data_IF_904720245455
#
_entry.id   IF_904720245455
#
_cell.length_a   1.000
_cell.length_b   1.000
_cell.length_c   1.000
_cell.angle_alpha   90.00
_cell.angle_beta   90.00
_cell.angle_gamma   90.00
#
_symmetry.space_group_name_H-M   'P 1'
#
loop_
_entity.id
_entity.type
_entity.pdbx_description
1 polymer ?
#
# COMPACT_ATOMS: atom_id res chain seq x y z
N UNK A 1 2.41 -60.57 37.92
CA UNK A 1 2.91 -58.73 38.00
C UNK A 1 3.95 -59.12 37.09
N UNK A 2 5.06 -59.21 37.19
CA UNK A 2 6.20 -58.64 36.07
C UNK A 2 5.77 -58.07 34.45
N UNK A 3 4.81 -59.07 34.33
CA UNK A 3 4.39 -59.79 32.69
C UNK A 3 3.21 -58.50 32.62
N UNK A 4 2.61 -57.73 33.19
CA UNK A 4 2.00 -56.35 33.34
C UNK A 4 2.98 -55.51 33.22
N UNK A 5 3.41 -55.46 33.75
CA UNK A 5 4.44 -53.99 34.07
C UNK A 5 5.45 -53.79 33.00
N UNK A 6 5.93 -55.20 32.25
CA UNK A 6 6.72 -55.02 31.12
C UNK A 6 5.78 -54.59 29.86
N UNK A 7 5.03 -55.05 29.43
CA UNK A 7 3.88 -54.03 28.50
C UNK A 7 3.23 -52.83 28.70
N UNK A 8 3.37 -52.19 30.12
CA UNK A 8 2.73 -51.21 30.25
C UNK A 8 4.14 -50.28 29.88
N UNK A 9 5.00 -50.63 29.94
CA UNK A 9 6.44 -49.65 30.01
C UNK A 9 7.01 -49.75 28.08
N UNK A 10 6.64 -51.24 27.28
CA UNK A 10 6.59 -51.11 26.28
C UNK A 10 5.87 -50.38 25.17
N UNK A 11 3.95 -50.42 25.95
CA UNK A 11 3.18 -49.49 25.30
C UNK A 11 3.68 -48.19 25.58
N UNK A 12 4.00 -47.98 26.52
CA UNK A 12 4.36 -46.18 26.87
C UNK A 12 5.89 -45.49 25.95
N UNK A 13 6.60 -46.15 25.93
CA UNK A 13 7.82 -46.40 24.82
C UNK A 13 7.56 -45.99 23.69
N UNK A 14 6.52 -46.80 23.13
CA UNK A 14 5.67 -46.90 21.72
C UNK A 14 5.02 -45.71 21.45
N UNK A 15 4.50 -45.14 22.28
CA UNK A 15 3.73 -44.05 22.74
C UNK A 15 4.40 -42.75 22.21
N UNK A 16 5.56 -43.18 23.25
CA UNK A 16 6.59 -42.06 23.19
C UNK A 16 7.53 -41.99 21.86
N UNK A 17 7.45 -42.84 21.13
CA UNK A 17 7.99 -43.27 19.87
C UNK A 17 7.32 -41.96 18.41
N UNK A 18 5.74 -42.70 18.70
CA UNK A 18 5.19 -42.07 18.03
C UNK A 18 4.95 -40.47 17.83
N UNK A 19 4.72 -40.84 19.12
CA UNK A 19 4.78 -38.83 19.47
C UNK A 19 5.81 -37.91 19.06
N UNK A 20 7.15 -38.84 18.85
CA UNK A 20 8.35 -38.30 18.71
C UNK A 20 8.44 -38.28 17.02
N UNK A 21 7.91 -39.01 16.52
CA UNK A 21 7.88 -38.95 15.08
C UNK A 21 6.72 -38.41 14.38
N UNK A 22 5.89 -38.11 15.09
CA UNK A 22 4.74 -37.11 14.61
C UNK A 22 5.12 -35.76 14.60
N UNK A 23 6.25 -35.75 15.64
CA UNK A 23 6.37 -34.23 16.20
C UNK A 23 8.16 -33.75 15.19
N UNK A 24 8.63 -34.62 15.20
CA UNK A 24 9.91 -34.52 13.57
C UNK A 24 9.15 -34.38 12.58
N UNK A 25 8.31 -35.31 12.06
CA UNK A 25 7.22 -35.26 10.62
C UNK A 25 6.73 -33.39 10.98
N UNK A 26 6.19 -33.13 11.82
CA UNK A 26 5.20 -31.72 12.16
C UNK A 26 6.66 -30.58 11.50
N UNK A 27 7.71 -31.15 12.46
CA UNK A 27 8.93 -29.81 12.18
C UNK A 27 9.81 -29.83 10.27
N UNK A 28 9.70 -31.13 10.00
CA UNK A 28 10.07 -31.26 8.66
C UNK A 28 8.78 -30.97 7.68
N UNK A 29 7.80 -30.98 7.77
CA UNK A 29 6.78 -30.20 7.03
C UNK A 29 5.82 -29.43 7.31
N UNK A 30 6.26 -28.69 8.50
CA UNK A 30 5.66 -27.05 8.99
C UNK A 30 6.75 -26.20 7.88
N UNK A 31 6.17 -25.60 7.11
CA UNK A 31 7.47 -24.85 6.13
C UNK A 31 7.63 -23.70 6.94
N UNK A 32 9.21 -24.25 6.76
CA UNK A 32 10.10 -23.42 7.73
C UNK A 32 10.00 -22.10 6.61
N UNK A 33 9.48 -20.49 7.44
CA UNK A 33 9.26 -19.13 6.71
C UNK A 33 10.70 -19.12 6.42
N UNK A 34 11.54 -19.01 5.65
CA UNK A 34 12.71 -18.54 5.23
C UNK A 34 12.91 -17.41 5.65
N UNK A 35 14.36 -17.54 6.01
CA UNK A 35 15.18 -15.99 6.45
C UNK A 35 14.80 -14.90 4.95
N UNK A 36 15.01 -15.42 4.06
CA UNK A 36 14.74 -15.12 2.80
C UNK A 36 13.56 -14.39 2.58
N UNK A 37 12.16 -15.14 2.75
CA UNK A 37 11.11 -14.39 3.06
C UNK A 37 10.91 -13.33 3.62
N UNK A 38 11.48 -13.53 5.51
CA UNK A 38 11.00 -12.32 6.29
C UNK A 38 11.88 -11.02 5.99
N UNK A 39 12.97 -11.14 5.48
CA UNK A 39 13.72 -10.14 4.96
C UNK A 39 12.90 -9.42 2.92
N UNK A 40 12.06 -10.16 2.53
CA UNK A 40 11.78 -9.49 1.78
C UNK A 40 11.20 -8.28 1.89
N UNK A 41 11.23 -6.91 0.78
CA UNK A 41 11.20 -5.77 1.16
C UNK A 41 10.49 -4.79 0.88
N UNK A 42 9.29 -4.30 0.90
CA UNK A 42 8.62 -3.05 0.14
C UNK A 42 8.52 -1.66 0.23
N UNK A 43 8.97 -1.08 -0.38
CA UNK A 43 9.71 0.17 -0.86
C UNK A 43 8.15 1.25 -0.68
N UNK A 44 7.95 1.70 0.06
CA UNK A 44 6.63 2.83 0.00
C UNK A 44 7.25 4.21 -0.19
N UNK A 45 6.72 4.70 -1.73
CA UNK A 45 6.86 6.17 -1.87
C UNK A 45 6.25 7.02 -1.80
N UNK A 46 6.23 8.53 -1.90
CA UNK A 46 5.18 9.69 -1.78
C UNK A 46 5.66 9.95 -3.51
N UNK A 47 5.08 10.07 -4.54
CA UNK A 47 5.82 10.42 -5.66
C UNK A 47 7.15 9.77 -5.72
N UNK A 48 7.98 10.68 -5.97
CA UNK A 48 9.44 10.03 -6.65
C UNK A 48 10.08 10.21 -4.87
N UNK A 49 9.69 10.25 -3.87
CA UNK A 49 10.16 10.21 -2.55
C UNK A 49 10.34 9.17 -1.64
N UNK A 50 11.19 8.29 -1.36
CA UNK A 50 11.46 7.34 -0.34
C UNK A 50 10.45 7.32 0.80
N UNK A 51 9.79 7.05 1.39
CA UNK A 51 9.23 7.72 2.79
C UNK A 51 9.60 6.08 3.38
N UNK A 52 9.74 5.09 3.38
CA UNK A 52 9.52 3.92 4.20
C UNK A 52 10.01 2.89 3.60
N UNK A 53 11.02 1.62 4.02
CA UNK A 53 11.12 0.42 3.58
C UNK A 53 10.29 -0.34 5.20
N UNK A 54 9.64 -1.47 4.27
CA UNK A 54 9.50 -2.33 5.44
C UNK A 54 9.43 -3.87 5.18
N UNK A 55 10.10 -4.91 5.75
CA UNK A 55 10.22 -5.70 6.05
C UNK A 55 9.24 -6.82 6.03
N UNK A 56 8.75 -7.91 5.65
CA UNK A 56 8.11 -8.55 6.10
C UNK A 56 8.07 -8.60 7.46
N UNK A 57 8.85 -8.95 8.35
CA UNK A 57 8.79 -9.26 9.62
C UNK A 57 8.48 -7.19 10.18
N UNK A 58 9.01 -6.17 9.48
CA UNK A 58 8.58 -5.18 9.81
C UNK A 58 6.69 -4.84 9.85
N UNK A 59 6.02 -5.76 8.52
CA UNK A 59 4.83 -5.57 8.25
C UNK A 59 4.39 -6.30 9.84
N UNK A 60 4.83 -7.68 9.81
CA UNK A 60 4.04 -8.76 11.17
C UNK A 60 3.84 -7.88 12.13
N UNK A 61 4.82 -6.91 12.61
CA UNK A 61 5.23 -6.23 13.91
C UNK A 61 4.68 -5.17 14.12
N UNK A 62 4.26 -4.31 13.37
CA UNK A 62 3.44 -2.90 13.11
C UNK A 62 1.91 -3.19 12.86
N UNK A 63 1.47 -3.93 11.96
CA UNK A 63 0.18 -4.27 11.42
C UNK A 63 -0.40 -5.11 11.81
N UNK A 64 -1.81 -4.89 12.04
CA UNK A 64 -2.85 -6.41 12.53
C UNK A 64 -3.05 -7.48 11.06
N UNK A 65 -3.07 -8.40 11.45
CA UNK A 65 -2.98 -9.61 10.03
C UNK A 65 -4.41 -9.44 9.69
N UNK A 66 -4.66 -9.18 8.71
CA UNK A 66 -6.39 -9.54 8.09
C UNK A 66 -6.45 -10.47 7.52
N UNK A 67 -8.02 -11.11 7.40
CA UNK A 67 -8.17 -12.32 6.55
C UNK A 67 -8.59 -11.99 5.49
N UNK A 68 -9.24 -11.98 4.22
CA UNK A 68 -9.74 -11.89 3.61
C UNK A 68 -10.18 -13.24 2.50
N UNK A 69 -11.34 -13.75 2.27
CA UNK A 69 -11.90 -14.64 1.18
C UNK A 69 -12.21 -13.86 0.20
N UNK A 70 -12.30 -14.23 -1.50
CA UNK A 70 -11.86 -13.63 -2.42
C UNK A 70 -12.86 -14.54 -3.32
N UNK A 71 -13.54 -14.66 -4.29
CA UNK A 71 -13.84 -15.28 -5.57
C UNK A 71 -13.29 -15.49 -6.74
N UNK A 72 -12.42 -16.16 -7.27
CA UNK A 72 -11.15 -16.16 -7.68
C UNK A 72 -11.60 -17.32 -8.92
N UNK A 73 -12.53 -16.67 -9.88
CA UNK A 73 -12.72 -17.59 -11.04
C UNK A 73 -13.70 -19.21 -10.90
N UNK A 74 -14.87 -18.71 -9.81
CA UNK A 74 -16.33 -19.34 -9.22
C UNK A 74 -15.16 -20.33 -7.93
N UNK A 75 -13.96 -20.08 -7.86
CA UNK A 75 -13.83 -20.29 -6.48
C UNK A 75 -13.26 -19.73 -5.45
N UNK A 76 -13.56 -19.99 -3.91
CA UNK A 76 -13.50 -19.27 -2.79
C UNK A 76 -11.53 -19.21 -2.46
N UNK A 77 -10.93 -18.20 -3.09
CA UNK A 77 -9.72 -18.32 -2.08
C UNK A 77 -9.56 -17.63 -0.97
N UNK A 78 -8.70 -18.17 -0.25
CA UNK A 78 -8.81 -17.35 1.11
C UNK A 78 -6.86 -16.84 1.55
N UNK A 79 -7.04 -15.49 1.68
CA UNK A 79 -5.62 -14.62 1.82
C UNK A 79 -5.87 -14.28 3.38
N UNK A 80 -4.39 -14.14 3.84
CA UNK A 80 -4.00 -13.45 4.78
C UNK A 80 -2.85 -12.02 4.85
N UNK A 81 -3.07 -10.67 4.97
CA UNK A 81 -1.85 -9.42 5.09
C UNK A 81 -2.56 -8.57 6.11
N UNK A 82 -2.32 -7.50 5.24
CA UNK A 82 -2.23 -6.37 5.98
C UNK A 82 -2.87 -5.15 5.21
N UNK A 83 -3.52 -4.18 5.90
CA UNK A 83 -4.42 -3.33 4.81
C UNK A 83 -3.47 -2.35 3.88
N UNK A 84 -3.63 -2.21 2.94
CA UNK A 84 -2.78 -0.98 2.28
C UNK A 84 -2.98 0.14 2.51
N UNK A 85 -3.69 0.23 2.86
CA UNK A 85 -4.17 1.66 3.94
C UNK A 85 -3.76 1.99 5.00
N UNK A 86 -3.85 1.32 5.95
CA UNK A 86 -3.26 1.24 7.01
C UNK A 86 -1.55 1.23 6.93
N UNK A 87 -1.08 0.42 5.73
CA UNK A 87 0.60 0.51 6.00
C UNK A 87 0.47 2.11 4.91
N UNK A 88 -0.05 2.66 4.37
CA UNK A 88 0.27 4.28 3.37
C UNK A 88 -0.62 5.40 5.14
N UNK A 89 -0.84 5.01 5.75
CA UNK A 89 -1.31 6.05 6.95
C UNK A 89 -0.21 5.94 7.85
N UNK A 90 0.04 4.72 8.03
CA UNK A 90 1.35 4.79 9.40
C UNK A 90 2.75 5.65 8.53
N UNK A 91 2.75 5.82 7.18
CA UNK A 91 3.64 6.77 6.37
C UNK A 91 3.37 8.32 6.37
N UNK A 92 2.73 8.22 6.88
CA UNK A 92 1.69 10.01 6.92
C UNK A 92 1.17 9.94 5.37
N UNK A 93 0.55 9.09 5.08
CA UNK A 93 -0.01 9.23 3.85
C UNK A 93 -1.54 8.64 4.29
N UNK A 94 -2.73 9.78 4.17
CA UNK A 94 -4.02 9.33 4.92
C UNK A 94 -4.67 9.50 3.53
N UNK A 95 -4.15 10.01 2.25
CA UNK A 95 -5.09 9.83 1.45
C UNK A 95 -4.27 10.09 0.00
N UNK A 96 -4.32 9.28 -1.00
CA UNK A 96 -3.83 9.50 -2.32
C UNK A 96 -5.10 9.20 -3.23
N UNK A 97 -4.83 10.58 -4.23
CA UNK A 97 -6.25 10.20 -5.67
C UNK A 97 -5.57 8.47 -6.32
N UNK A 98 -4.40 8.57 -6.43
CA UNK A 98 -3.95 6.97 -7.04
C UNK A 98 -3.11 6.26 -6.28
N UNK A 99 -2.61 5.43 -6.10
CA UNK A 99 -1.83 4.32 -5.68
C UNK A 99 -1.22 3.35 -6.82
N UNK A 100 0.33 3.31 -7.22
CA UNK A 100 0.95 3.04 -8.22
C UNK A 100 1.15 1.30 -7.36
N UNK A 101 1.48 0.40 -7.64
CA UNK A 101 1.78 -0.78 -6.81
C UNK A 101 2.47 -1.59 -8.47
N UNK A 102 3.66 -2.18 -7.69
CA UNK A 102 4.85 -2.68 -9.02
C UNK A 102 5.21 -3.90 -8.50
N UNK A 103 5.82 -4.80 -9.25
CA UNK A 103 5.76 -6.10 -8.73
C UNK A 103 7.65 -5.87 -8.84
N UNK A 104 8.59 -6.99 -8.12
CA UNK A 104 10.12 -7.36 -8.13
C UNK A 104 10.05 -7.26 -10.27
N UNK A 105 9.12 -8.01 -10.56
CA UNK A 105 9.01 -8.40 -12.52
C UNK A 105 9.01 -6.78 -12.78
N UNK A 106 8.84 -5.90 -12.19
CA UNK A 106 8.48 -4.52 -13.05
C UNK A 106 6.81 -4.29 -13.57
N UNK A 107 5.87 -5.33 -13.58
CA UNK A 107 4.27 -5.44 -13.34
C UNK A 107 3.77 -4.60 -12.77
N UNK A 108 3.48 -3.63 -13.06
CA UNK A 108 2.49 -2.42 -12.59
C UNK A 108 0.71 -2.63 -12.74
N UNK A 109 0.48 -1.50 -11.34
CA UNK A 109 -1.38 -1.25 -11.46
C UNK A 109 -0.97 -0.39 -10.84
N UNK A 110 -2.48 0.62 -10.78
CA UNK A 110 -2.58 1.85 -10.93
C UNK A 110 -3.98 2.00 -9.92
N UNK A 111 -3.90 2.01 -8.83
CA UNK A 111 -5.04 1.55 -7.83
C UNK A 111 -5.89 2.91 -7.61
N UNK A 112 -7.45 3.45 -7.67
CA UNK A 112 -8.36 4.66 -7.18
C UNK A 112 -8.33 4.04 -5.69
N UNK A 113 -8.14 5.42 -4.95
CA UNK A 113 -8.30 5.68 -3.19
C UNK A 113 -8.99 4.41 -2.89
N UNK A 114 -10.39 4.13 -3.48
CA UNK A 114 -11.60 3.56 -3.09
C UNK A 114 -11.06 1.71 -3.06
N UNK A 115 -10.37 2.23 -4.42
CA UNK A 115 -9.70 -0.22 -4.27
C UNK A 115 -8.71 0.16 -3.24
N UNK A 116 -7.76 1.19 -2.78
CA UNK A 116 -6.63 0.86 -1.96
C UNK A 116 -7.31 0.67 -0.52
N UNK A 117 -8.53 1.08 -0.14
CA UNK A 117 -9.15 1.14 1.24
C UNK A 117 -9.60 -0.28 1.36
N UNK A 118 -9.75 -1.24 0.74
CA UNK A 118 -10.36 -2.79 0.47
C UNK A 118 -9.29 -3.32 -0.19
N UNK A 119 -8.02 -3.06 -0.48
CA UNK A 119 -6.78 -3.43 -0.79
C UNK A 119 -5.90 -4.05 0.30
N UNK A 120 -5.44 -6.02 0.06
CA UNK A 120 -4.67 -6.39 1.21
C UNK A 120 -3.35 -6.42 0.81
N UNK A 121 -2.45 -6.23 0.97
CA UNK A 121 -1.27 -6.92 0.98
C UNK A 121 -0.92 -8.26 1.61
N UNK A 122 -1.19 -9.19 0.85
CA UNK A 122 -1.28 -10.50 1.06
C UNK A 122 -0.02 -11.49 1.66
N UNK A 123 0.29 -11.69 2.50
CA UNK A 123 1.88 -12.46 2.08
C UNK A 123 1.61 -13.64 3.26
N UNK A 124 0.27 -14.42 2.77
CA UNK A 124 -0.03 -16.11 3.13
C UNK A 124 -1.37 -16.03 2.32
N UNK A 125 -1.34 -17.44 1.70
CA UNK A 125 -2.46 -18.14 0.75
C UNK A 125 -2.54 -19.34 1.55
N UNK A 126 -3.99 -19.02 1.68
CA UNK A 126 -4.64 -20.41 2.14
C UNK A 126 -5.03 -21.34 1.02
N UNK A 127 -4.95 -22.33 0.39
CA UNK A 127 -5.00 -23.19 -0.17
C UNK A 127 -6.60 -24.29 0.07
N UNK A 128 -7.64 -24.30 -1.02
CA UNK A 128 -8.59 -24.87 -0.92
C UNK A 128 -8.24 -26.27 -0.20
N UNK A 129 -7.27 -26.89 -0.59
CA UNK A 129 -7.08 -28.16 -0.03
C UNK A 129 -6.44 -27.96 1.30
N UNK A 130 -6.09 -27.04 2.21
CA UNK A 130 -5.82 -26.85 3.47
C UNK A 130 -4.62 -26.43 3.62
N UNK A 131 -3.99 -26.43 2.62
CA UNK A 131 -2.39 -26.02 2.77
C UNK A 131 -2.15 -24.60 2.98
N UNK A 132 -1.26 -24.26 3.55
CA UNK A 132 -0.70 -23.09 3.97
C UNK A 132 0.23 -22.50 3.30
N UNK A 133 0.13 -21.50 2.65
CA UNK A 133 1.85 -21.30 1.46
C UNK A 133 2.02 -19.63 1.90
N UNK A 134 3.17 -19.46 2.27
CA UNK A 134 3.78 -17.98 2.50
C UNK A 134 4.16 -17.68 1.15
N UNK A 135 3.89 -16.53 0.92
CA UNK A 135 4.04 -15.44 -0.59
C UNK A 135 5.06 -14.30 -0.46
N UNK A 136 5.84 -13.75 -1.10
CA UNK A 136 6.04 -12.68 -1.15
C UNK A 136 4.85 -11.82 -1.21
N UNK A 137 4.46 -11.14 -0.96
CA UNK A 137 3.60 -9.66 -0.80
C UNK A 137 2.95 -9.38 -2.36
N UNK A 138 1.50 -9.96 -2.04
CA UNK A 138 0.95 -9.77 -3.10
C UNK A 138 -0.01 -8.64 -3.13
N UNK A 139 -0.66 -7.94 -3.74
CA UNK A 139 -1.73 -7.38 -3.96
C UNK A 139 -2.84 -8.02 -3.74
N UNK A 140 -4.12 -8.26 -3.34
CA UNK A 140 -5.09 -8.66 -3.52
C UNK A 140 -6.71 -7.51 -3.00
N UNK A 141 -8.17 -7.80 -3.61
CA UNK A 141 -8.93 -7.29 -3.05
C UNK A 141 -10.24 -7.14 -3.70
N UNK A 142 -11.20 -7.62 -2.79
CA UNK A 142 -12.70 -7.60 -3.41
C UNK A 142 -13.19 -7.01 -5.05
N UNK A 143 -12.92 -5.50 -5.28
CA UNK A 143 -12.95 -4.24 -5.76
C UNK A 143 -11.96 -4.41 -6.97
N UNK A 144 -11.20 -5.49 -6.88
CA UNK A 144 -9.48 -5.47 -7.73
C UNK A 144 -9.86 -6.72 -8.56
N UNK A 145 -10.04 -6.79 -10.12
CA UNK A 145 -10.19 -7.53 -11.02
C UNK A 145 -8.59 -8.22 -10.55
N UNK A 146 -8.54 -9.46 -11.00
CA UNK A 146 -7.50 -10.75 -10.90
C UNK A 146 -6.39 -10.37 -11.37
N UNK A 147 -6.90 -10.27 -12.70
CA UNK A 147 -5.32 -9.67 -13.82
C UNK A 147 -4.68 -8.43 -13.17
N UNK A 148 -5.08 -7.65 -12.04
CA UNK A 148 -4.67 -6.63 -11.74
C UNK A 148 -3.84 -6.67 -10.32
N UNK A 149 -3.63 -8.00 -10.00
CA UNK A 149 -3.70 -8.67 -8.46
C UNK A 149 -1.95 -8.68 -8.45
N UNK A 150 -0.68 -7.94 -7.88
CA UNK A 150 0.51 -7.87 -8.33
C UNK A 150 0.80 -8.79 -7.30
N UNK A 151 1.72 -9.82 -8.20
CA UNK A 151 2.56 -10.46 -7.56
C UNK A 151 4.12 -9.84 -6.60
N UNK A 152 4.97 -10.60 -5.52
CA UNK A 152 6.23 -10.06 -5.22
C UNK A 152 5.87 -8.70 -5.59
N UNK A 153 5.36 -7.79 -4.51
CA UNK A 153 5.06 -6.36 -4.57
C UNK A 153 6.72 -6.08 -3.99
N UNK A 154 7.27 -5.05 -4.49
CA UNK A 154 8.37 -4.02 -4.52
C UNK A 154 8.46 -2.92 -4.01
N UNK A 155 7.60 -2.39 -4.44
CA UNK A 155 7.49 -0.80 -4.63
C UNK A 155 5.60 -0.49 -4.35
N UNK A 156 5.29 0.58 -3.64
CA UNK A 156 4.49 0.78 -3.32
C UNK A 156 4.12 2.62 -3.43
N UNK A 157 3.64 3.29 -4.46
CA UNK A 157 3.40 4.90 -4.53
C UNK A 157 2.28 5.64 -4.40
N UNK A 158 2.11 6.51 -3.54
CA UNK A 158 1.26 6.80 -3.34
C UNK A 158 1.79 8.73 -4.74
N UNK A 159 0.26 8.69 -5.48
CA UNK A 159 0.41 9.63 -6.71
C UNK A 159 -0.48 11.01 -6.31
N UNK A 160 -0.92 12.26 -5.80
CA UNK A 160 -1.48 13.31 -6.27
C UNK A 160 -1.85 13.22 -7.67
N UNK A 161 -1.15 13.07 -8.51
CA UNK A 161 -1.48 13.51 -9.99
C UNK A 161 -1.96 12.58 -11.11
N UNK A 162 -3.10 12.76 -11.15
CA UNK A 162 -3.00 12.08 -13.04
C UNK A 162 -2.52 12.62 -13.79
N UNK A 163 -1.46 11.65 -14.40
CA UNK A 163 -0.84 12.47 -15.37
C UNK A 163 -2.18 12.69 -16.73
N UNK A 164 -2.23 13.55 -17.17
CA UNK A 164 -3.04 13.96 -18.52
C UNK A 164 -2.43 14.16 -19.67
N UNK A 165 -2.49 13.29 -20.79
CA UNK A 165 -1.71 13.21 -21.87
C UNK A 165 -2.14 14.22 -22.42
N UNK A 166 -1.43 15.57 -22.98
CA UNK A 166 -1.87 15.92 -24.41
C UNK A 166 -1.18 15.16 -25.57
N UNK A 167 -1.27 14.90 -27.09
CA UNK A 167 -0.29 14.97 -27.81
C UNK A 167 0.47 15.68 -28.57
N UNK A 168 0.38 17.61 -27.89
CA UNK A 168 0.62 18.48 -28.75
C UNK A 168 1.22 19.59 -27.96
N UNK A 169 1.82 18.95 -26.28
CA UNK A 169 2.20 20.25 -25.23
C UNK A 169 1.99 19.98 -24.11
N UNK A 170 1.96 19.00 -23.23
CA UNK A 170 1.51 19.33 -21.74
C UNK A 170 3.21 19.69 -21.07
N UNK A 171 3.05 20.42 -20.33
CA UNK A 171 3.31 20.76 -18.95
C UNK A 171 3.35 20.64 -17.60
N UNK A 172 3.98 19.89 -17.13
CA UNK A 172 2.49 19.39 -16.11
C UNK A 172 4.00 19.93 -14.63
N UNK A 173 2.91 20.54 -14.03
CA UNK A 173 3.60 20.87 -12.40
C UNK A 173 3.11 20.44 -11.47
N UNK A 174 4.22 19.68 -10.69
CA UNK A 174 3.60 19.12 -9.43
C UNK A 174 4.24 19.93 -8.57
N UNK A 175 3.47 20.37 -7.51
CA UNK A 175 3.57 20.84 -6.80
C UNK A 175 4.37 19.82 -5.80
N UNK A 176 4.80 18.78 -5.73
CA UNK A 176 6.17 17.50 -5.31
C UNK A 176 7.35 18.14 -4.30
N UNK A 177 7.06 18.62 -3.37
CA UNK A 177 7.88 19.49 -2.71
C UNK A 177 7.99 20.27 -1.28
N UNK A 178 6.79 20.47 -1.05
CA UNK A 178 5.87 20.68 0.31
C UNK A 178 5.80 19.99 1.54
N UNK A 179 6.83 20.14 2.62
CA UNK A 179 6.69 18.69 3.80
C UNK A 179 5.64 19.21 4.47
N UNK A 180 4.37 19.31 3.73
CA UNK A 180 3.05 19.93 4.44
C UNK A 180 2.51 20.76 4.35
N UNK A 181 0.96 21.74 4.52
CA UNK A 181 0.67 22.46 4.43
C UNK A 181 1.64 23.81 5.55
N UNK A 182 1.96 23.60 6.20
CA UNK A 182 3.32 24.49 7.07
C UNK A 182 4.06 24.75 6.15
N UNK A 183 4.94 24.52 5.81
CA UNK A 183 5.91 24.75 4.71
C UNK A 183 5.17 25.34 3.52
N UNK A 184 4.08 25.62 3.20
CA UNK A 184 3.51 26.30 1.73
C UNK A 184 3.28 27.42 2.29
N UNK A 185 2.09 27.20 3.50
CA UNK A 185 2.06 28.42 4.73
C UNK A 185 3.56 29.50 4.91
N UNK A 186 4.19 28.65 5.23
CA UNK A 186 5.74 29.80 5.88
C UNK A 186 6.35 30.30 4.34
N UNK A 187 5.98 30.29 3.13
CA UNK A 187 5.55 31.34 1.87
C UNK A 187 5.07 32.67 2.28
N UNK A 188 4.30 32.87 3.05
CA UNK A 188 2.91 34.12 3.32
C UNK A 188 2.24 33.47 2.99
N UNK A 189 1.08 33.64 3.59
CA UNK A 189 -0.01 33.99 3.72
C UNK A 189 -1.03 35.59 3.15
N UNK A 190 -1.67 35.88 2.24
CA UNK A 190 -2.76 36.39 2.12
C UNK A 190 -4.51 35.93 2.33
N UNK A 191 -4.64 37.22 2.90
CA UNK A 191 -6.41 36.92 3.43
C UNK A 191 -6.95 37.81 2.47
N UNK A 192 -7.63 37.61 1.33
CA UNK A 192 -8.67 37.69 0.44
C UNK A 192 -10.06 37.60 0.94
N UNK A 193 -10.65 38.76 1.00
CA UNK A 193 -12.37 38.94 1.39
C UNK A 193 -13.08 38.86 -0.07
N UNK A 194 -14.41 38.12 0.04
CA UNK A 194 -14.93 38.01 -1.24
C UNK A 194 -16.58 37.55 -1.10
N UNK A 195 -17.86 38.84 -1.31
CA UNK A 195 -18.79 38.14 -1.61
C UNK A 195 -18.94 36.98 -2.13
N UNK A 196 -19.94 36.39 -1.18
CA UNK A 196 -20.50 34.73 -1.94
C UNK A 196 -21.60 34.31 -1.03
N UNK A 197 -22.67 34.47 -2.01
CA UNK A 197 -24.31 34.64 -1.70
C UNK A 197 -24.40 35.13 -0.90
N UNK A 198 -24.51 36.72 -1.34
CA UNK A 198 -24.86 37.73 -0.38
C UNK A 198 -23.83 37.80 0.60
N UNK A 199 -23.23 37.22 1.49
CA UNK A 199 -22.15 37.16 2.48
C UNK A 199 -20.57 37.49 2.15
N UNK A 200 -20.13 37.92 3.27
CA UNK A 200 -18.38 38.66 3.10
C UNK A 200 -17.79 37.21 3.48
N UNK A 201 -17.11 36.52 2.92
CA UNK A 201 -16.32 35.69 3.18
C UNK A 201 -15.00 35.67 3.26
N UNK A 202 -13.65 35.65 4.21
CA UNK A 202 -12.73 36.08 3.69
C UNK A 202 -11.84 34.14 3.91
N UNK A 203 -10.75 33.88 2.92
CA UNK A 203 -9.93 33.39 3.14
C UNK A 203 -8.73 33.50 3.06
N UNK A 204 -7.65 32.78 3.52
CA UNK A 204 -6.50 33.07 3.98
C UNK A 204 -6.06 31.55 3.35
N UNK A 205 -4.93 31.89 2.24
CA UNK A 205 -4.25 31.15 1.64
C UNK A 205 -2.30 31.67 1.48
N UNK A 206 -2.08 31.01 0.41
CA UNK A 206 -0.91 31.40 -0.28
C UNK A 206 -1.27 31.91 -1.34
N UNK A 207 -0.74 32.90 -2.12
CA UNK A 207 -0.80 33.53 -3.42
C UNK A 207 -0.06 32.66 -3.98
N UNK A 208 -1.50 32.34 -5.39
CA UNK A 208 -0.79 31.57 -6.66
C UNK A 208 0.58 31.85 -7.10
N UNK A 209 0.52 33.24 -7.16
CA UNK A 209 1.92 34.13 -7.77
C UNK A 209 3.68 33.30 -6.98
N UNK A 210 3.31 33.32 -5.45
CA UNK A 210 4.12 33.30 -4.51
C UNK A 210 4.52 31.27 -4.62
N UNK A 211 3.43 30.91 -5.14
CA UNK A 211 4.15 29.35 -5.13
C UNK A 211 4.36 29.15 -6.76
N UNK A 212 4.00 29.52 -7.34
CA UNK A 212 4.30 29.77 -9.14
C UNK A 212 6.10 30.45 -8.90
N UNK A 213 6.31 31.15 -7.89
CA UNK A 213 7.76 31.83 -8.18
C UNK A 213 8.64 30.93 -7.64
N UNK A 214 8.39 30.03 -6.75
CA UNK A 214 9.27 29.02 -6.12
C UNK A 214 9.79 28.07 -7.23
N UNK A 215 8.38 27.76 -8.19
CA UNK A 215 9.31 26.78 -9.10
C UNK A 215 10.36 27.29 -10.34
N UNK A 216 11.28 26.93 -10.40
CA UNK A 216 12.53 27.71 -11.15
C UNK A 216 12.44 28.21 -12.58
N UNK A 217 13.44 29.26 -13.06
CA UNK A 217 12.93 30.10 -14.06
C UNK A 217 12.40 30.07 -15.23
N UNK A 218 11.89 28.42 -15.84
CA UNK A 218 11.81 28.27 -16.79
C UNK A 218 9.82 28.66 -17.20
N UNK A 219 9.88 29.54 -16.92
CA UNK A 219 8.03 30.00 -16.99
C UNK A 219 7.85 31.15 -17.87
N UNK A 220 8.67 31.55 -18.83
CA UNK A 220 8.81 32.56 -19.24
C UNK A 220 7.51 32.46 -20.51
N UNK A 221 7.16 31.09 -20.86
CA UNK A 221 6.69 30.48 -21.84
C UNK A 221 5.21 29.65 -21.52
N UNK A 222 4.36 29.86 -19.96
CA UNK A 222 3.10 29.62 -19.63
C UNK A 222 2.12 30.24 -20.40
N UNK A 223 1.33 29.75 -21.46
CA UNK A 223 0.04 30.21 -21.79
C UNK A 223 -0.56 30.14 -21.03
N UNK A 224 -0.92 28.56 -20.06
CA UNK A 224 -2.06 28.32 -19.31
C UNK A 224 -2.01 27.39 -17.85
N UNK A 225 -2.25 28.31 -17.02
CA UNK A 225 -2.71 27.07 -15.79
C UNK A 225 -3.71 26.72 -15.70
N UNK A 226 -3.78 25.24 -14.51
CA UNK A 226 -4.88 24.93 -14.29
C UNK A 226 -4.66 24.91 -13.01
N UNK A 227 -5.95 24.83 -11.94
CA UNK A 227 -5.77 24.74 -11.08
C UNK A 227 -7.11 23.87 -10.51
N UNK A 228 -6.70 22.19 -9.71
CA UNK A 228 -7.56 21.54 -9.35
C UNK A 228 -7.70 21.06 -8.54
N UNK A 229 -8.70 21.05 -7.72
CA UNK A 229 -9.54 21.33 -6.59
C UNK A 229 -9.40 19.71 -6.24
N UNK A 230 -9.50 19.33 -4.89
CA UNK A 230 -9.75 18.00 -4.07
C UNK A 230 -11.16 17.28 -4.68
N UNK A 231 -12.31 18.23 -4.68
CA UNK A 231 -13.71 17.63 -5.46
C UNK A 231 -13.63 17.74 -7.08
N UNK A 232 -11.98 17.74 -7.68
CA UNK A 232 -12.10 17.60 -9.19
C UNK A 232 -12.24 18.73 -9.53
N UNK A 233 -12.91 20.20 -9.05
CA UNK A 233 -13.25 21.36 -9.03
C UNK A 233 -12.09 21.94 -10.27
N UNK A 234 -12.14 22.37 -11.34
CA UNK A 234 -11.09 23.02 -12.10
C UNK A 234 -10.95 24.31 -12.58
N UNK A 235 -10.48 24.97 -12.40
CA UNK A 235 -10.29 26.45 -12.81
C UNK A 235 -8.96 26.82 -14.22
N UNK A 236 -9.64 27.41 -14.85
CA UNK A 236 -8.38 27.88 -15.94
C UNK A 236 -7.70 29.23 -15.38
N UNK A 237 -6.84 29.52 -15.19
CA UNK A 237 -5.54 30.63 -15.17
C UNK A 237 -5.04 31.13 -16.44
N UNK A 238 -5.55 32.09 -17.13
CA UNK A 238 -4.95 33.00 -18.38
C UNK A 238 -4.08 33.88 -18.13
#
# INVERSE_FOLDING_TARGET
MKTTLEKVIACAIVVVIVIGLAYIYYIQTSPEISEEYESWTVSIYCEDYLFKNFTVKDLKSNFELMKVTLDVHGEQRTYEGFKLADILYNCGIPYAPWVVVIGADGYTVELQWENVTNAVLSIIYHDPEGGIRYDPPRLVGENIRHSRWVKMVATIKAVWLLKVFSPDRSISFTLSGYHGLSSLMALGTKTITVEYHGETVSFTGVPLTTVISQIEDNFSNIEKIIVRAWDDYQIEIT
#
